data_IF_362942430912
#
_entry.id   IF_362942430912
#
_cell.length_a   1.000
_cell.length_b   1.000
_cell.length_c   1.000
_cell.angle_alpha   90.00
_cell.angle_beta   90.00
_cell.angle_gamma   90.00
#
_symmetry.space_group_name_H-M   'P 1'
#
loop_
_entity.id
_entity.type
_entity.pdbx_description
1 polymer ?
#
# COMPACT_ATOMS: atom_id res chain seq x y z
N UNK A 1 17.96 -0.74 -4.80
CA UNK A 1 16.37 -0.53 -5.37
C UNK A 1 16.64 0.90 -4.60
N UNK A 2 17.09 2.35 -5.45
CA UNK A 2 17.40 3.58 -4.48
C UNK A 2 16.64 3.93 -3.59
N UNK A 3 15.23 3.38 -3.34
CA UNK A 3 13.99 3.84 -2.78
C UNK A 3 13.83 3.20 -1.64
N UNK A 4 14.42 1.65 -1.85
CA UNK A 4 14.45 0.68 -0.45
C UNK A 4 15.45 0.71 0.31
N UNK A 5 16.64 1.30 -0.41
CA UNK A 5 18.01 1.73 0.98
C UNK A 5 17.47 3.02 1.43
N UNK A 6 16.60 3.75 0.83
CA UNK A 6 16.43 5.38 1.81
C UNK A 6 15.14 4.67 3.10
N UNK A 7 14.35 4.03 2.23
CA UNK A 7 13.10 3.60 3.40
C UNK A 7 14.22 2.76 4.63
N UNK A 8 15.06 2.12 4.50
CA UNK A 8 15.47 1.13 5.30
C UNK A 8 16.86 2.62 5.61
N UNK A 9 17.48 3.20 5.65
CA UNK A 9 17.50 4.63 6.05
C UNK A 9 16.87 5.29 6.68
N UNK A 10 15.71 5.58 6.42
CA UNK A 10 14.50 5.71 7.40
C UNK A 10 14.68 5.64 8.91
N UNK A 11 14.38 3.67 8.73
CA UNK A 11 13.77 2.64 10.04
C UNK A 11 15.24 2.59 10.69
N UNK A 12 16.65 2.92 10.01
CA UNK A 12 17.98 2.55 10.61
C UNK A 12 18.45 4.77 11.16
N UNK A 13 17.57 5.68 11.04
CA UNK A 13 18.00 7.13 11.03
C UNK A 13 19.14 7.45 10.67
N UNK A 14 19.38 7.08 9.44
CA UNK A 14 20.48 7.51 8.58
C UNK A 14 20.14 8.88 7.99
N UNK A 15 20.78 9.79 8.10
CA UNK A 15 20.40 11.10 7.36
C UNK A 15 21.07 10.98 5.45
N UNK A 16 22.25 10.40 5.60
CA UNK A 16 22.31 10.39 3.95
C UNK A 16 21.41 9.88 3.00
N UNK A 17 20.68 8.56 3.77
CA UNK A 17 20.08 8.17 2.51
C UNK A 17 18.73 8.45 2.45
N UNK A 18 18.37 9.07 3.90
CA UNK A 18 17.10 9.51 4.01
C UNK A 18 16.99 11.00 3.04
N UNK A 19 17.41 11.75 2.66
CA UNK A 19 17.93 12.88 1.40
C UNK A 19 17.31 12.34 0.34
N UNK A 20 16.72 11.34 -0.46
CA UNK A 20 16.70 10.92 -1.51
C UNK A 20 14.82 10.53 -1.68
N UNK A 21 14.78 10.33 0.22
CA UNK A 21 13.35 10.16 -0.02
C UNK A 21 12.60 11.54 -0.11
N UNK A 22 13.08 12.41 1.40
CA UNK A 22 12.88 14.06 1.14
C UNK A 22 12.80 14.62 -0.38
N UNK A 23 13.79 14.38 -0.95
CA UNK A 23 14.12 15.54 -2.26
C UNK A 23 12.16 15.27 -3.40
N UNK A 24 12.24 13.74 -2.99
CA UNK A 24 11.12 13.20 -4.19
C UNK A 24 9.59 13.49 -3.21
N UNK A 25 9.55 13.09 -1.64
CA UNK A 25 8.45 13.50 -1.13
C UNK A 25 7.98 14.59 -0.27
N UNK A 26 9.35 15.75 -0.06
CA UNK A 26 8.86 16.98 0.57
C UNK A 26 8.25 17.76 0.09
N UNK A 27 7.92 18.34 -0.93
CA UNK A 27 6.48 18.65 -1.61
C UNK A 27 5.27 18.46 -1.39
N UNK A 28 5.39 16.95 -1.51
CA UNK A 28 3.80 16.31 -1.39
C UNK A 28 3.41 16.18 0.27
N UNK A 29 4.27 15.70 1.19
CA UNK A 29 3.82 16.00 2.42
C UNK A 29 3.95 17.25 3.47
N UNK A 30 4.64 17.89 2.45
CA UNK A 30 4.75 19.26 3.00
C UNK A 30 5.84 19.86 4.33
N UNK A 31 6.64 18.76 4.13
CA UNK A 31 7.92 18.51 5.02
C UNK A 31 8.75 19.88 4.82
N UNK A 32 9.86 20.28 5.84
CA UNK A 32 10.84 20.98 5.72
C UNK A 32 12.26 19.59 6.05
N UNK A 33 12.29 19.65 5.28
CA UNK A 33 13.69 18.42 4.70
C UNK A 33 14.56 18.93 5.87
N UNK A 34 15.10 20.21 6.26
CA UNK A 34 16.19 20.42 7.05
C UNK A 34 15.70 20.26 8.45
N UNK A 35 14.07 20.33 9.05
CA UNK A 35 13.93 20.28 10.00
C UNK A 35 13.35 19.00 10.55
N UNK A 36 13.01 17.74 9.31
CA UNK A 36 12.89 16.43 9.58
C UNK A 36 14.54 15.81 9.80
N UNK A 37 15.56 16.17 9.06
CA UNK A 37 16.90 15.77 9.30
C UNK A 37 17.35 16.34 11.28
N UNK A 38 16.98 17.58 11.39
CA UNK A 38 17.17 17.81 12.54
C UNK A 38 16.59 17.08 14.31
N UNK A 39 14.90 16.36 13.80
CA UNK A 39 14.62 15.62 14.28
C UNK A 39 14.83 14.06 14.63
N UNK A 40 15.57 14.08 13.55
CA UNK A 40 15.99 12.63 13.23
C UNK A 40 17.42 12.49 14.10
N UNK A 41 18.22 13.87 14.34
CA UNK A 41 19.36 13.54 14.73
C UNK A 41 19.51 13.77 16.33
N UNK A 42 18.16 14.60 16.75
CA UNK A 42 17.59 14.58 18.28
C UNK A 42 16.87 12.97 18.61
N UNK A 43 16.23 12.13 17.35
CA UNK A 43 15.97 10.89 18.13
C UNK A 43 17.04 10.01 18.16
N UNK A 44 17.88 10.02 17.44
CA UNK A 44 19.45 9.48 17.40
C UNK A 44 20.56 10.06 18.33
N UNK A 45 20.12 10.74 18.93
CA UNK A 45 21.31 11.54 20.22
C UNK A 45 20.47 10.93 21.27
N UNK A 46 19.26 10.76 21.86
CA UNK A 46 18.18 10.37 22.81
C UNK A 46 18.21 8.88 22.83
N UNK A 47 18.58 7.57 21.36
CA UNK A 47 18.20 6.45 21.48
C UNK A 47 19.44 5.94 21.47
N UNK A 48 20.21 5.21 22.83
CA UNK A 48 21.21 4.07 22.28
C UNK A 48 21.11 2.36 21.53
N UNK A 49 19.82 2.43 21.04
CA UNK A 49 19.19 0.88 20.74
C UNK A 49 18.13 1.43 19.45
N UNK A 50 18.50 1.32 18.69
CA UNK A 50 17.68 1.59 17.28
C UNK A 50 17.19 0.60 17.38
N UNK A 51 15.60 0.14 17.80
CA UNK A 51 14.88 -0.66 18.02
C UNK A 51 13.53 -0.01 17.22
N UNK A 52 12.63 -0.58 16.36
CA UNK A 52 11.24 0.04 15.75
C UNK A 52 10.48 -0.04 16.99
N UNK A 53 9.96 -0.41 18.03
CA UNK A 53 9.12 -0.58 18.86
C UNK A 53 9.82 0.82 20.13
N UNK A 54 10.70 1.12 20.25
CA UNK A 54 11.74 2.56 20.65
C UNK A 54 11.12 3.81 19.71
N UNK A 55 11.40 3.25 18.88
CA UNK A 55 11.20 4.62 17.77
C UNK A 55 9.74 5.22 17.68
N UNK A 56 8.84 4.13 17.96
CA UNK A 56 7.00 4.58 17.91
C UNK A 56 6.59 4.62 19.10
N UNK A 57 7.57 4.55 20.50
CA UNK A 57 7.43 5.07 21.72
C UNK A 57 7.40 6.63 21.78
N UNK A 58 8.37 6.76 21.49
CA UNK A 58 8.90 8.60 20.96
C UNK A 58 8.22 9.25 19.96
N UNK A 59 8.01 8.53 19.34
CA UNK A 59 7.20 8.96 18.08
C UNK A 59 5.48 9.28 18.29
N UNK A 60 5.60 8.80 19.50
CA UNK A 60 3.63 9.04 19.81
C UNK A 60 3.63 9.90 20.95
N UNK A 61 4.89 10.52 21.35
CA UNK A 61 4.49 11.50 22.61
C UNK A 61 4.50 12.98 21.61
N UNK A 62 5.01 13.08 20.51
CA UNK A 62 4.23 14.41 19.45
C UNK A 62 5.17 15.22 19.23
N UNK A 63 6.41 15.03 19.98
CA UNK A 63 7.70 16.22 20.47
C UNK A 63 8.11 16.09 18.64
N UNK A 64 8.04 15.35 17.50
CA UNK A 64 9.01 15.37 16.44
C UNK A 64 7.86 14.81 14.94
N UNK A 65 6.93 16.17 14.76
CA UNK A 65 5.66 16.10 13.66
C UNK A 65 6.53 15.64 12.45
N UNK A 66 7.38 16.49 11.89
CA UNK A 66 7.93 15.98 10.64
C UNK A 66 8.61 14.55 10.08
N UNK A 67 9.48 14.18 11.02
CA UNK A 67 9.68 12.43 11.48
C UNK A 67 8.92 11.80 11.37
N UNK A 68 7.50 12.19 12.29
CA UNK A 68 6.99 11.07 12.52
C UNK A 68 5.86 11.05 11.05
N UNK A 69 5.48 12.03 10.15
CA UNK A 69 5.21 11.81 8.66
C UNK A 69 5.95 11.52 7.99
N UNK A 70 7.62 11.39 7.78
CA UNK A 70 8.48 10.83 7.06
C UNK A 70 8.35 9.08 7.44
N UNK A 71 8.79 9.10 9.02
CA UNK A 71 8.23 7.36 9.59
C UNK A 71 6.90 6.67 8.96
N UNK A 72 6.31 7.21 8.59
CA UNK A 72 4.71 7.14 8.50
C UNK A 72 4.72 6.62 6.47
N UNK A 73 5.24 7.29 6.09
CA UNK A 73 5.64 7.27 4.62
C UNK A 73 6.38 5.90 4.49
N UNK A 74 7.78 5.72 5.37
CA UNK A 74 8.41 4.74 5.12
C UNK A 74 7.72 3.60 5.15
N UNK A 75 6.94 3.33 6.20
CA UNK A 75 5.72 2.45 6.35
C UNK A 75 4.80 1.94 5.44
N UNK A 76 4.36 3.29 4.65
CA UNK A 76 3.30 2.59 4.14
C UNK A 76 3.61 2.50 2.29
N UNK A 77 4.96 3.07 2.20
CA UNK A 77 5.50 2.57 0.68
C UNK A 77 6.03 0.75 1.02
N UNK A 78 5.35 0.62 -0.65
CA UNK A 78 5.80 -1.24 -0.55
C UNK A 78 7.29 -0.91 -1.38
N UNK A 79 8.36 -1.26 -0.21
CA UNK A 79 9.42 -1.86 -0.13
C UNK A 79 9.81 -2.71 -1.28
N UNK A 80 9.17 -3.62 -1.43
CA UNK A 80 9.33 -5.16 -1.49
C UNK A 80 8.41 -5.24 -2.89
N UNK A 81 9.25 -5.99 -3.59
CA UNK A 81 8.31 -6.73 -4.85
C UNK A 81 7.77 -7.79 -4.73
N UNK A 82 7.45 -8.39 -3.60
CA UNK A 82 7.14 -9.53 -2.86
C UNK A 82 5.37 -9.52 -3.24
N UNK A 83 4.82 -8.22 -3.02
CA UNK A 83 3.32 -7.86 -2.71
C UNK A 83 3.00 -7.52 -4.75
N UNK A 84 3.79 -6.62 -5.34
CA UNK A 84 3.73 -6.75 -6.31
C UNK A 84 3.58 -7.86 -7.52
N UNK A 85 4.58 -8.59 -6.95
CA UNK A 85 4.28 -9.90 -7.68
C UNK A 85 3.53 -10.91 -6.95
N UNK A 86 3.31 -10.98 -6.19
CA UNK A 86 1.64 -11.68 -6.18
C UNK A 86 0.43 -11.39 -6.52
N UNK A 87 0.50 -9.73 -6.52
CA UNK A 87 -0.66 -8.97 -7.33
C UNK A 87 -0.63 -9.37 -8.87
N UNK A 88 0.28 -9.63 -9.51
CA UNK A 88 0.61 -9.56 -11.02
C UNK A 88 0.45 -11.54 -11.43
N UNK A 89 0.49 -12.02 -10.19
CA UNK A 89 0.80 -13.29 -10.06
C UNK A 89 -1.20 -13.74 -10.30
N UNK A 90 -1.62 -13.03 -9.50
CA UNK A 90 -2.92 -13.41 -9.61
C UNK A 90 -4.04 -12.66 -10.37
N UNK A 91 -3.59 -11.76 -11.19
CA UNK A 91 -4.03 -10.98 -12.52
C UNK A 91 -3.58 -12.23 -13.37
N UNK A 92 -2.37 -12.71 -13.47
CA UNK A 92 -2.09 -13.80 -14.00
C UNK A 92 -3.20 -14.88 -14.27
N UNK A 93 -3.46 -15.10 -13.13
CA UNK A 93 -4.69 -16.52 -13.19
C UNK A 93 -5.63 -15.91 -13.66
N UNK A 94 -6.87 -14.82 -13.19
CA UNK A 94 -7.72 -13.83 -13.76
C UNK A 94 -7.62 -13.86 -15.27
N UNK A 95 -6.54 -13.75 -15.63
CA UNK A 95 -5.85 -13.35 -17.28
C UNK A 95 -5.35 -14.40 -17.88
N UNK A 96 -6.02 -15.57 -18.35
CA UNK A 96 -6.11 -16.96 -18.33
C UNK A 96 -5.76 -16.99 -19.81
N UNK A 97 -4.63 -17.87 -20.66
CA UNK A 97 -4.09 -18.08 -21.58
C UNK A 97 -4.95 -18.14 -22.78
N UNK A 98 -6.18 -18.79 -22.02
CA UNK A 98 -7.59 -18.90 -22.81
C UNK A 98 -8.65 -17.80 -22.83
N UNK A 99 -8.60 -16.87 -22.28
CA UNK A 99 -9.10 -15.83 -22.23
C UNK A 99 -8.43 -14.78 -22.90
N UNK A 100 -7.86 -14.36 -24.45
CA UNK A 100 -7.44 -13.54 -24.55
C UNK A 100 -7.65 -12.51 -25.65
N UNK A 101 -8.97 -12.55 -25.95
CA UNK A 101 -10.21 -11.38 -25.97
C UNK A 101 -11.09 -11.07 -25.58
N UNK A 102 -10.32 -10.92 -23.87
CA UNK A 102 -11.28 -10.18 -22.73
C UNK A 102 -10.46 -8.75 -22.96
N UNK A 103 -11.61 -7.68 -22.99
CA UNK A 103 -11.83 -6.58 -22.83
C UNK A 103 -10.79 -6.19 -21.20
N UNK A 104 -9.99 -4.51 -21.49
CA UNK A 104 -9.60 -4.00 -20.06
C UNK A 104 -10.95 -4.03 -18.90
N UNK A 105 -12.35 -3.51 -19.65
CA UNK A 105 -13.32 -3.33 -18.28
C UNK A 105 -13.47 -4.52 -17.14
N UNK A 106 -13.72 -5.90 -18.07
CA UNK A 106 -13.93 -7.11 -17.59
C UNK A 106 -12.48 -7.74 -16.63
N UNK A 107 -11.35 -7.15 -17.09
CA UNK A 107 -9.88 -7.71 -16.68
C UNK A 107 -10.47 -6.69 -15.19
N UNK A 108 -10.48 -5.63 -15.00
CA UNK A 108 -10.62 -4.64 -14.04
C UNK A 108 -11.51 -5.09 -12.85
N UNK A 109 -12.96 -5.08 -13.68
CA UNK A 109 -14.04 -5.97 -12.66
C UNK A 109 -13.83 -6.71 -11.64
N UNK A 110 -12.83 -8.01 -12.69
CA UNK A 110 -12.84 -9.46 -12.07
C UNK A 110 -11.79 -9.20 -10.97
N UNK A 111 -10.79 -8.41 -11.08
CA UNK A 111 -9.09 -7.81 -10.69
C UNK A 111 -10.19 -7.40 -9.35
N UNK A 112 -10.67 -6.31 -9.40
CA UNK A 112 -11.67 -5.46 -8.43
C UNK A 112 -12.46 -6.69 -7.04
N UNK A 113 -13.23 -7.59 -7.59
CA UNK A 113 -13.80 -9.34 -6.75
C UNK A 113 -12.40 -9.43 -6.79
N UNK A 114 -11.56 -9.98 -7.01
CA UNK A 114 -10.76 -10.56 -6.65
C UNK A 114 -9.90 -10.08 -5.35
N UNK A 115 -9.37 -9.03 -5.02
CA UNK A 115 -9.13 -7.98 -4.42
C UNK A 115 -10.17 -8.01 -2.86
N UNK A 116 -11.16 -7.61 -3.41
CA UNK A 116 -12.67 -7.56 -1.96
C UNK A 116 -13.30 -9.12 -2.14
N UNK A 117 -12.68 -10.06 -2.45
CA UNK A 117 -12.71 -11.23 -2.12
C UNK A 117 -13.54 -11.50 -0.84
N UNK A 118 -12.97 -11.36 0.38
CA UNK A 118 -13.76 -11.20 1.43
C UNK A 118 -15.03 -10.82 1.66
N UNK A 119 -15.46 -10.15 0.74
CA UNK A 119 -16.60 -9.13 0.61
C UNK A 119 -17.76 -10.23 -0.29
N UNK A 120 -17.04 -10.93 -1.32
CA UNK A 120 -17.75 -11.22 -2.29
C UNK A 120 -17.74 -12.71 -1.94
N UNK A 121 -17.30 -13.34 -0.78
CA UNK A 121 -17.35 -14.80 -0.01
C UNK A 121 -18.80 -14.33 0.63
N UNK A 122 -19.26 -13.01 0.70
CA UNK A 122 -20.68 -13.06 1.84
C UNK A 122 -21.68 -12.52 0.89
N UNK A 123 -21.48 -12.50 -0.12
CA UNK A 123 -22.52 -12.80 -1.11
C UNK A 123 -23.32 -13.78 -1.77
N UNK A 124 -24.73 -14.05 -1.90
CA UNK A 124 -25.48 -15.72 -1.94
C UNK A 124 -25.36 -15.26 -3.49
N UNK A 125 -25.01 -16.28 -4.03
CA UNK A 125 -24.98 -17.24 -5.52
C UNK A 125 -26.75 -16.46 -6.00
N UNK A 126 -27.65 -16.46 -4.74
CA UNK A 126 -29.08 -16.65 -5.49
C UNK A 126 -29.19 -15.31 -5.36
N UNK A 127 -29.28 -14.62 -4.58
CA UNK A 127 -29.24 -12.41 -4.57
C UNK A 127 -28.79 -12.05 -6.00
N UNK A 128 -27.75 -12.61 -6.77
CA UNK A 128 -27.07 -12.60 -7.87
C UNK A 128 -28.14 -12.53 -8.90
N UNK A 129 -28.71 -13.90 -8.96
CA UNK A 129 -29.64 -14.27 -10.22
C UNK A 129 -30.72 -13.64 -10.39
N UNK A 130 -31.35 -13.24 -8.94
CA UNK A 130 -32.58 -12.63 -8.75
C UNK A 130 -31.59 -10.82 -9.21
N UNK A 131 -31.15 -10.85 -8.82
CA UNK A 131 -30.79 -9.41 -9.00
C UNK A 131 -30.65 -9.00 -10.59
N UNK A 132 -30.02 -9.54 -11.27
CA UNK A 132 -29.44 -9.96 -12.57
C UNK A 132 -31.61 -10.50 -13.62
N UNK A 133 -32.29 -11.19 -12.67
CA UNK A 133 -33.32 -11.91 -13.46
C UNK A 133 -34.31 -10.53 -13.87
N UNK A 134 -34.25 -9.95 -12.65
CA UNK A 134 -34.82 -8.63 -12.07
C UNK A 134 -34.82 -7.18 -13.19
N UNK A 135 -32.87 -7.09 -13.23
CA UNK A 135 -32.65 -6.65 -14.48
C UNK A 135 -33.06 -5.79 -15.73
N UNK A 136 -33.40 -8.00 -16.56
CA UNK A 136 -33.75 -7.90 -17.90
C UNK A 136 -35.44 -8.97 -18.00
N UNK A 137 -36.39 -8.67 -18.57
CA UNK A 137 -37.15 -9.71 -18.72
C UNK A 137 -36.36 -10.51 -20.19
N UNK A 138 -36.26 -11.86 -18.99
CA UNK A 138 -35.79 -13.11 -20.12
C UNK A 138 -36.20 -14.68 -19.64
N UNK A 139 -37.20 -14.95 -21.21
CA UNK A 139 -38.14 -15.68 -20.93
C UNK A 139 -37.48 -17.59 -19.92
N UNK A 140 -36.56 -17.52 -19.73
CA UNK A 140 -35.92 -19.00 -19.12
C UNK A 140 -35.79 -18.58 -17.45
N UNK A 141 -36.87 -19.09 -16.79
CA UNK A 141 -36.86 -19.61 -15.48
C UNK A 141 -36.19 -21.02 -15.84
N UNK A 142 -35.03 -21.45 -15.09
CA UNK A 142 -34.78 -22.80 -14.66
C UNK A 142 -35.61 -23.25 -13.47
N UNK A 143 -35.77 -24.01 -13.48
CA UNK A 143 -37.24 -25.22 -12.83
C UNK A 143 -35.98 -26.14 -12.44
#
# INVERSE_FOLDING_TARGET
MPIAESVDAVFKCDFRGAESLLSQYASLLSINPKLALTEMTMVTTKLPSISIENIKKELATGHYPNYKKLFCLALSLPVGTATYERSFSAMRRIRNWFRTTMNQERLTTLSLLHIESNLTEKIKAEDIIDAYDATAKRHILLH
#
